data_IF_157805600907
#
_entry.id   IF_157805600907
#
_cell.length_a   1.000
_cell.length_b   1.000
_cell.length_c   1.000
_cell.angle_alpha   90.00
_cell.angle_beta   90.00
_cell.angle_gamma   90.00
#
_symmetry.space_group_name_H-M   'P 1'
#
loop_
_entity.id
_entity.type
_entity.pdbx_description
1 polymer ?
#
# COMPACT_ATOMS: atom_id res chain seq x y z
N UNK A 1 31.07 24.98 -16.16
CA UNK A 1 29.61 24.87 -17.10
C UNK A 1 29.55 23.22 -16.54
N UNK A 2 28.69 22.70 -16.51
CA UNK A 2 28.21 21.34 -15.82
C UNK A 2 27.68 20.71 -16.77
N UNK A 3 28.23 20.05 -17.54
CA UNK A 3 27.81 18.64 -18.74
C UNK A 3 27.12 17.55 -18.10
N UNK A 4 25.53 17.50 -17.83
CA UNK A 4 25.09 16.06 -17.76
C UNK A 4 25.49 15.19 -18.42
N UNK A 5 26.13 14.23 -18.13
CA UNK A 5 25.82 13.37 -18.93
C UNK A 5 24.94 12.12 -19.09
N UNK A 6 23.57 12.25 -18.26
CA UNK A 6 22.18 11.53 -18.56
C UNK A 6 22.05 11.75 -19.95
N UNK A 7 22.04 13.09 -20.51
CA UNK A 7 21.42 13.53 -21.57
C UNK A 7 21.55 13.21 -23.01
N UNK A 8 23.00 12.91 -22.66
CA UNK A 8 23.57 12.63 -23.91
C UNK A 8 23.95 10.99 -24.91
N UNK A 9 23.21 10.51 -25.48
CA UNK A 9 23.18 9.53 -26.62
C UNK A 9 24.39 9.31 -27.23
N UNK A 10 25.01 8.47 -27.74
CA UNK A 10 26.41 7.52 -27.91
C UNK A 10 26.95 8.71 -29.15
N UNK A 11 26.05 9.71 -29.59
CA UNK A 11 26.43 10.62 -31.06
C UNK A 11 26.51 12.15 -30.28
N UNK A 12 26.02 12.53 -29.12
CA UNK A 12 26.65 13.75 -28.26
C UNK A 12 25.02 14.33 -28.84
N UNK A 13 24.09 13.82 -29.38
CA UNK A 13 22.82 14.25 -29.47
C UNK A 13 22.04 14.56 -28.53
N UNK A 14 21.79 15.58 -27.93
CA UNK A 14 20.74 16.15 -26.92
C UNK A 14 19.22 15.37 -27.35
N UNK A 15 18.80 14.20 -27.17
CA UNK A 15 17.32 13.75 -27.22
C UNK A 15 16.68 14.62 -26.54
N UNK A 16 15.77 15.48 -27.23
CA UNK A 16 14.80 16.09 -25.87
C UNK A 16 13.44 14.94 -25.83
N UNK A 17 13.72 14.40 -24.76
CA UNK A 17 12.03 13.60 -24.85
C UNK A 17 11.32 14.36 -24.69
N UNK A 18 10.09 13.56 -25.91
CA UNK A 18 9.23 13.93 -26.40
C UNK A 18 7.92 14.27 -25.54
N UNK A 19 7.84 15.09 -24.72
CA UNK A 19 6.61 15.09 -23.72
C UNK A 19 5.25 14.94 -24.53
N UNK A 20 4.68 13.79 -23.77
CA UNK A 20 3.46 13.62 -24.15
C UNK A 20 2.15 14.28 -23.69
N UNK A 21 1.40 15.09 -24.25
CA UNK A 21 -0.04 15.62 -23.98
C UNK A 21 -0.94 14.47 -23.19
N UNK A 22 -1.41 14.71 -21.78
CA UNK A 22 -1.76 14.04 -21.21
C UNK A 22 -3.45 14.28 -21.17
N UNK A 23 -4.01 14.08 -21.31
CA UNK A 23 -5.77 14.45 -21.73
C UNK A 23 -6.42 14.09 -20.60
N UNK A 24 -7.67 13.85 -20.75
CA UNK A 24 -9.08 14.22 -19.34
C UNK A 24 -9.11 12.68 -19.94
N UNK A 25 -9.06 11.92 -20.62
CA UNK A 25 -9.87 10.76 -21.09
C UNK A 25 -8.30 9.59 -20.96
N UNK A 26 -7.09 10.02 -21.05
CA UNK A 26 -6.30 9.09 -20.67
C UNK A 26 -6.25 8.96 -18.91
N UNK A 27 -6.61 9.63 -18.25
CA UNK A 27 -6.82 9.14 -16.89
C UNK A 27 -8.00 8.72 -16.69
N UNK A 28 -9.30 8.60 -17.17
CA UNK A 28 -10.23 7.77 -17.36
C UNK A 28 -10.07 6.66 -17.76
N UNK A 29 -9.19 6.06 -18.61
CA UNK A 29 -9.02 4.86 -19.33
C UNK A 29 -7.79 4.12 -18.10
N UNK A 30 -6.88 5.29 -17.51
CA UNK A 30 -6.06 4.61 -16.75
C UNK A 30 -6.72 3.96 -14.81
N UNK A 31 -7.66 4.71 -14.81
CA UNK A 31 -8.87 4.42 -13.60
C UNK A 31 -9.67 3.02 -13.89
N UNK A 32 -10.23 3.03 -15.17
CA UNK A 32 -10.86 1.37 -15.74
C UNK A 32 -10.11 0.91 -15.21
N UNK A 33 -8.85 0.67 -15.99
CA UNK A 33 -7.91 -0.20 -16.11
C UNK A 33 -7.42 -0.99 -14.77
N UNK A 34 -7.13 -0.08 -14.05
CA UNK A 34 -6.70 -0.03 -12.32
C UNK A 34 -8.27 -0.46 -11.51
N UNK A 35 -9.34 -0.42 -12.08
CA UNK A 35 -10.72 -1.15 -11.66
C UNK A 35 -10.94 -2.58 -12.36
N UNK A 36 -10.21 -2.50 -13.15
CA UNK A 36 -10.77 -3.87 -13.95
C UNK A 36 -9.25 -4.71 -13.48
N UNK A 37 -8.12 -4.33 -13.38
CA UNK A 37 -7.20 -5.05 -12.21
C UNK A 37 -7.53 -5.86 -11.13
N UNK A 38 -8.14 -4.40 -10.39
CA UNK A 38 -8.39 -4.48 -8.56
C UNK A 38 -9.76 -5.67 -9.00
N UNK A 39 -10.92 -5.90 -9.57
CA UNK A 39 -11.58 -7.03 -9.95
C UNK A 39 -11.34 -8.25 -9.93
N UNK A 40 -10.65 -8.13 -10.86
CA UNK A 40 -9.99 -9.80 -11.40
C UNK A 40 -9.26 -10.17 -10.44
N UNK A 41 -8.59 -9.51 -9.01
CA UNK A 41 -7.84 -9.76 -7.73
C UNK A 41 -8.87 -9.23 -6.46
N UNK A 42 -9.78 -9.29 -5.71
CA UNK A 42 -10.73 -8.63 -4.37
C UNK A 42 -10.16 -8.82 -3.80
N UNK A 43 -9.14 -7.73 -3.47
CA UNK A 43 -7.57 -7.30 -2.19
C UNK A 43 -8.49 -6.79 -1.17
N UNK A 44 -9.91 -6.69 -1.22
CA UNK A 44 -10.95 -6.16 -0.12
C UNK A 44 -11.11 -7.77 0.52
N UNK A 45 -10.85 -8.73 0.04
CA UNK A 45 -11.04 -9.83 1.18
C UNK A 45 -9.55 -10.07 2.52
N UNK A 46 -8.51 -9.87 1.61
CA UNK A 46 -7.49 -9.39 3.07
C UNK A 46 -7.97 -8.31 4.07
N UNK A 47 -8.01 -7.05 3.47
CA UNK A 47 -8.90 -5.80 4.54
C UNK A 47 -9.61 -6.45 5.11
N UNK A 48 -10.88 -7.40 5.43
CA UNK A 48 -11.90 -7.65 5.71
C UNK A 48 -11.20 -9.03 7.09
N UNK A 49 -10.21 -9.94 6.32
CA UNK A 49 -9.47 -10.83 7.09
C UNK A 49 -8.82 -10.23 7.84
N UNK A 50 -8.33 -9.01 8.04
CA UNK A 50 -7.21 -8.54 8.84
C UNK A 50 -8.01 -7.67 9.61
N UNK A 51 -9.16 -6.76 9.15
CA UNK A 51 -9.98 -5.90 10.02
C UNK A 51 -10.73 -6.21 11.10
N UNK A 52 -11.54 -7.40 11.04
CA UNK A 52 -12.52 -7.76 11.86
C UNK A 52 -12.20 -8.71 12.63
N UNK A 53 -11.18 -9.85 12.45
CA UNK A 53 -10.29 -10.24 13.84
C UNK A 53 -9.57 -9.24 14.53
N UNK A 54 -9.17 -8.30 14.12
CA UNK A 54 -8.32 -7.64 15.32
C UNK A 54 -9.27 -6.56 15.85
N UNK A 55 -10.37 -5.76 15.59
CA UNK A 55 -11.53 -4.98 15.62
C UNK A 55 -11.87 -5.89 16.46
N UNK A 56 -12.74 -6.99 16.40
CA UNK A 56 -13.64 -8.29 17.47
C UNK A 56 -12.66 -8.50 18.55
N UNK A 57 -11.38 -8.85 18.31
CA UNK A 57 -10.58 -9.12 19.40
C UNK A 57 -10.41 -7.74 20.48
N UNK A 58 -10.29 -6.76 20.02
CA UNK A 58 -10.23 -5.28 21.02
C UNK A 58 -11.13 -5.36 21.70
N UNK A 59 -12.34 -5.05 20.57
CA UNK A 59 -13.16 -5.14 21.44
C UNK A 59 -13.79 -6.21 22.52
N UNK A 60 -13.76 -7.42 22.20
CA UNK A 60 -14.12 -9.12 22.73
C UNK A 60 -13.08 -8.64 23.96
N UNK A 61 -12.04 -8.49 24.20
CA UNK A 61 -10.84 -8.34 25.64
C UNK A 61 -11.61 -6.59 26.19
N UNK A 62 -11.97 -5.90 25.77
CA UNK A 62 -12.37 -4.52 26.59
C UNK A 62 -14.12 -4.76 27.20
N UNK A 63 -14.87 -5.53 26.07
CA UNK A 63 -16.07 -5.52 26.60
C UNK A 63 -16.24 -6.81 28.19
N UNK A 64 -15.05 -7.51 28.50
CA UNK A 64 -15.19 -8.62 29.06
C UNK A 64 -14.67 -8.06 30.11
N UNK A 65 -14.04 -6.54 30.41
CA UNK A 65 -13.06 -5.71 31.18
C UNK A 65 -14.38 -4.60 31.48
N UNK A 66 -15.36 -4.43 31.52
CA UNK A 66 -16.29 -3.81 31.61
C UNK A 66 -16.84 -2.25 31.26
N UNK A 67 -15.92 -2.00 30.29
CA UNK A 67 -15.78 -0.74 29.90
C UNK A 67 -16.42 -0.31 28.27
N UNK A 68 -17.35 0.74 28.40
CA UNK A 68 -18.37 1.44 27.47
C UNK A 68 -16.91 1.44 26.09
N UNK A 69 -17.52 0.40 25.38
CA UNK A 69 -16.34 0.02 24.57
C UNK A 69 -16.56 1.23 22.99
N UNK A 70 -17.90 1.61 22.85
CA UNK A 70 -18.36 2.17 21.99
C UNK A 70 -17.27 3.60 21.68
N UNK A 71 -16.72 4.57 22.77
CA UNK A 71 -15.51 5.58 22.20
C UNK A 71 -14.02 5.27 21.61
N UNK A 72 -14.23 3.78 21.91
CA UNK A 72 -12.79 2.87 21.24
C UNK A 72 -13.15 2.93 19.55
N UNK A 73 -14.37 3.07 19.04
CA UNK A 73 -15.12 3.27 17.71
C UNK A 73 -13.94 3.59 17.05
N UNK A 74 -13.84 5.30 17.28
CA UNK A 74 -13.22 6.14 16.73
C UNK A 74 -11.95 5.97 16.59
N UNK A 75 -10.59 5.76 17.82
CA UNK A 75 -9.49 5.15 17.65
C UNK A 75 -9.19 3.97 16.86
N UNK A 76 -10.01 3.04 16.75
CA UNK A 76 -10.03 1.84 16.41
C UNK A 76 -10.27 2.01 14.47
N UNK A 77 -11.30 3.05 14.32
CA UNK A 77 -10.74 3.70 13.10
C UNK A 77 -9.91 4.37 12.22
N UNK A 78 -9.53 5.19 12.86
CA UNK A 78 -8.30 5.92 12.49
C UNK A 78 -7.12 4.86 12.95
N UNK A 79 -6.48 3.89 13.71
CA UNK A 79 -5.57 2.54 13.64
C UNK A 79 -6.09 2.25 12.55
N UNK A 80 -6.85 1.82 11.60
CA UNK A 80 -7.06 1.45 10.06
C UNK A 80 -6.22 2.33 9.09
N UNK A 81 -6.22 3.36 8.85
CA UNK A 81 -5.47 4.00 8.38
C UNK A 81 -3.82 3.54 8.06
N UNK A 82 -3.47 2.67 9.56
CA UNK A 82 -2.03 2.56 9.41
C UNK A 82 -2.09 1.17 8.69
N UNK A 83 -2.99 0.81 8.18
CA UNK A 83 -2.88 -0.78 7.62
C UNK A 83 -2.70 -0.48 6.36
N UNK A 84 -3.45 0.90 5.65
CA UNK A 84 -3.61 1.18 4.26
C UNK A 84 -2.36 1.47 3.49
N UNK A 85 -1.21 1.63 4.34
CA UNK A 85 0.66 1.58 3.59
C UNK A 85 1.47 0.67 3.21
N UNK A 86 0.95 -0.42 4.62
CA UNK A 86 0.87 -2.05 4.24
C UNK A 86 0.41 -2.42 3.21
N UNK A 87 -0.99 -2.18 3.60
CA UNK A 87 -1.56 -2.91 1.54
C UNK A 87 -1.57 -2.48 1.08
N UNK A 88 -0.96 -1.34 0.95
CA UNK A 88 -0.60 -0.47 -1.25
C UNK A 88 0.92 -1.60 -1.16
N UNK A 89 1.40 -1.97 -0.41
CA UNK A 89 3.05 -2.37 -0.71
C UNK A 89 2.45 -4.13 -1.64
N UNK A 90 1.57 -4.64 -0.45
CA UNK A 90 1.13 -6.22 -1.19
C UNK A 90 0.26 -5.94 -2.67
N UNK A 91 0.01 -4.71 -2.79
CA UNK A 91 -0.86 -4.40 -3.77
C UNK A 91 -0.31 -3.81 -4.94
N UNK A 92 0.86 -3.17 -4.97
CA UNK A 92 2.07 -2.87 -6.21
C UNK A 92 2.81 -3.72 -6.11
N UNK A 93 3.20 -5.04 -5.35
CA UNK A 93 3.63 -6.44 -5.65
C UNK A 93 2.63 -7.09 -6.80
N UNK A 94 1.32 -7.02 -6.38
CA UNK A 94 0.73 -8.12 -7.51
C UNK A 94 0.42 -7.48 -8.50
N UNK A 95 0.15 -5.80 -8.37
CA UNK A 95 0.82 -5.03 -9.54
C UNK A 95 1.52 -5.05 -11.20
N UNK A 96 2.57 -5.32 -10.01
CA UNK A 96 4.01 -5.38 -10.77
C UNK A 96 4.27 -6.67 -11.45
N UNK A 97 3.91 -8.00 -10.35
CA UNK A 97 3.79 -9.16 -11.20
C UNK A 97 3.11 -9.46 -12.20
N UNK A 98 1.79 -9.31 -12.15
CA UNK A 98 1.12 -9.03 -13.03
C UNK A 98 1.45 -8.60 -14.76
N UNK A 99 2.02 -7.02 -14.35
CA UNK A 99 2.18 -6.40 -15.80
C UNK A 99 3.80 -7.26 -16.35
N UNK A 100 4.42 -8.29 -15.45
CA UNK A 100 5.25 -8.86 -15.74
C UNK A 100 5.17 -10.58 -16.37
N UNK A 101 3.50 -10.52 -16.12
CA UNK A 101 3.07 -11.73 -17.09
C UNK A 101 3.33 -13.08 -16.19
N UNK A 102 3.74 -13.05 -15.08
CA UNK A 102 4.23 -13.73 -13.54
C UNK A 102 3.46 -14.85 -13.14
N UNK A 103 3.39 -15.63 -12.84
CA UNK A 103 2.16 -16.33 -11.87
C UNK A 103 1.44 -15.68 -10.94
N UNK A 104 0.40 -15.15 -10.59
CA UNK A 104 -0.09 -14.27 -9.63
C UNK A 104 -0.60 -15.09 -8.22
N UNK A 105 -0.23 -15.83 -7.47
CA UNK A 105 -0.37 -16.67 -7.07
C UNK A 105 0.19 -15.80 -5.43
N UNK A 106 -0.52 -15.59 -4.71
CA UNK A 106 -1.16 -14.75 -3.41
C UNK A 106 0.51 -15.30 -2.71
N UNK A 107 0.93 -16.22 -2.49
CA UNK A 107 1.87 -16.93 -1.89
C UNK A 107 3.48 -16.13 -1.76
N UNK A 108 3.60 -15.47 -3.30
CA UNK A 108 4.75 -15.03 -3.54
C UNK A 108 4.84 -13.69 -3.05
N UNK A 109 3.62 -12.84 -2.67
CA UNK A 109 3.20 -11.33 -2.24
C UNK A 109 4.34 -11.45 -0.68
N UNK A 110 4.64 -12.15 -0.43
CA UNK A 110 5.57 -12.73 0.98
C UNK A 110 7.03 -12.69 0.14
N UNK A 111 7.40 -13.47 -1.16
CA UNK A 111 8.97 -13.15 -1.43
C UNK A 111 9.39 -11.28 -1.69
N UNK A 112 8.47 -10.46 -1.45
CA UNK A 112 8.94 -9.12 -1.12
C UNK A 112 9.64 -9.00 -0.16
N UNK A 113 11.16 -9.86 -0.08
CA UNK A 113 11.75 -9.46 0.92
C UNK A 113 13.79 -8.88 0.33
N UNK A 114 13.23 -8.96 -0.49
CA UNK A 114 14.47 -8.38 -1.65
C UNK A 114 14.53 -6.81 -2.00
N UNK A 115 13.04 -6.05 -1.85
CA UNK A 115 13.68 -4.57 -2.52
C UNK A 115 14.02 -3.83 -0.83
N UNK A 116 15.11 -2.90 -1.22
CA UNK A 116 15.88 -2.39 -0.29
C UNK A 116 15.47 -1.37 0.33
N UNK A 117 13.90 -1.12 -0.21
CA UNK A 117 13.17 0.30 0.92
C UNK A 117 12.13 -0.55 1.42
N UNK A 118 12.20 -1.88 1.62
CA UNK A 118 11.18 -2.58 2.79
C UNK A 118 11.52 -2.74 4.12
N UNK A 119 12.80 -2.85 4.52
CA UNK A 119 12.49 -2.88 5.77
C UNK A 119 12.49 -1.66 6.57
N UNK A 120 12.75 -0.05 5.25
CA UNK A 120 12.67 1.04 6.08
C UNK A 120 11.35 1.37 6.31
N UNK A 121 10.34 0.72 5.25
CA UNK A 121 9.03 1.39 5.35
C UNK A 121 8.23 -0.25 6.69
N UNK A 122 8.68 -1.04 6.49
CA UNK A 122 8.69 -1.90 7.88
C UNK A 122 8.47 -0.76 9.46
N UNK A 123 9.80 -0.48 9.45
CA UNK A 123 10.25 0.17 10.61
C UNK A 123 9.41 1.74 10.78
N UNK A 124 9.27 2.19 10.16
CA UNK A 124 8.04 3.49 10.11
C UNK A 124 6.65 2.72 10.25
N UNK A 125 6.35 1.82 10.08
CA UNK A 125 5.01 1.15 10.61
C UNK A 125 4.85 0.64 11.62
N UNK A 126 5.80 -0.24 11.70
CA UNK A 126 5.94 -0.69 13.06
C UNK A 126 6.05 0.12 14.16
N UNK A 127 6.56 1.26 14.13
CA UNK A 127 7.04 3.02 14.89
C UNK A 127 5.75 3.74 14.96
N UNK A 128 4.85 3.69 14.03
CA UNK A 128 3.39 4.20 13.54
C UNK A 128 2.60 3.28 14.73
N UNK A 129 2.43 1.99 14.65
CA UNK A 129 1.50 0.88 15.27
C UNK A 129 1.98 0.83 16.88
N UNK A 130 3.48 1.13 17.42
CA UNK A 130 3.76 1.20 18.84
C UNK A 130 3.37 2.63 19.07
N UNK A 131 3.19 4.15 18.58
CA UNK A 131 2.54 5.12 18.83
C UNK A 131 1.22 5.02 19.01
N UNK A 132 0.40 3.92 18.14
CA UNK A 132 -1.56 3.85 17.92
C UNK A 132 -1.20 3.30 19.30
N UNK A 133 -0.54 2.00 19.71
CA UNK A 133 -0.76 1.39 20.94
C UNK A 133 0.05 1.97 22.55
N UNK A 134 0.62 2.65 22.23
CA UNK A 134 0.61 4.28 23.42
C UNK A 134 -0.63 5.32 23.56
N UNK A 135 -1.01 5.76 22.54
CA UNK A 135 -1.79 6.85 22.48
C UNK A 135 -2.91 5.77 22.78
N UNK A 136 -3.78 4.71 22.42
CA UNK A 136 -4.51 3.69 23.11
C UNK A 136 -4.77 3.51 24.58
N UNK A 137 -3.42 3.97 25.21
CA UNK A 137 -3.29 3.37 26.86
C UNK A 137 -3.61 4.86 26.99
N UNK A 138 -3.18 5.61 26.89
CA UNK A 138 -3.14 7.20 27.36
C UNK A 138 -4.38 7.49 27.08
#
# INVERSE_FOLDING_TARGET
MASFHVMSDARGMHVQPRVRRITTADLMDVLRLGVEDFWAKPSHYVFLCLIYPVVGLILAQWTTSGSNAIQLLYPLMSGFALLGPFAAIGLYEISRRRELGMDTSWWHALDVRHSPALPAIAVIGVMLVALFLLWLYT
#
